data_IF_914860338212
#
_entry.id   IF_914860338212
#
_cell.length_a   1.000
_cell.length_b   1.000
_cell.length_c   1.000
_cell.angle_alpha   90.00
_cell.angle_beta   90.00
_cell.angle_gamma   90.00
#
_symmetry.space_group_name_H-M   'P 1'
#
loop_
_entity.id
_entity.type
_entity.pdbx_description
1 polymer ?
#
# COMPACT_ATOMS: atom_id res chain seq x y z
N UNK A 1 -2.90 14.91 -14.81
CA UNK A 1 -2.42 14.54 -13.58
C UNK A 1 -3.65 14.04 -12.54
N UNK A 2 -3.53 13.07 -11.67
CA UNK A 2 -3.64 12.55 -10.79
C UNK A 2 -4.23 13.08 -10.01
N UNK A 3 -6.13 12.79 -9.41
CA UNK A 3 -6.61 13.87 -8.54
C UNK A 3 -6.02 13.52 -6.97
N UNK A 4 -5.50 14.59 -6.13
CA UNK A 4 -5.67 14.55 -4.84
C UNK A 4 -6.59 14.64 -3.59
N UNK A 5 -7.27 13.97 -2.94
CA UNK A 5 -8.28 14.31 -1.93
C UNK A 5 -7.50 14.67 -0.43
N UNK A 6 -6.47 14.39 -0.43
CA UNK A 6 -5.99 14.69 1.08
C UNK A 6 -5.16 13.34 1.65
N UNK A 7 -5.32 11.87 0.95
CA UNK A 7 -4.79 10.87 1.26
C UNK A 7 -3.54 10.75 0.50
N UNK A 8 -2.23 10.06 1.14
CA UNK A 8 -0.44 9.97 0.54
C UNK A 8 -0.27 11.46 -0.30
N UNK A 9 0.09 12.51 0.66
CA UNK A 9 0.32 13.40 0.51
C UNK A 9 1.55 13.55 -0.83
N UNK A 10 2.63 12.54 0.01
CA UNK A 10 4.14 12.08 -0.19
C UNK A 10 3.86 11.20 -1.60
N UNK A 11 3.15 10.50 -1.93
CA UNK A 11 2.96 9.59 -2.93
C UNK A 11 2.23 10.39 -4.34
N UNK A 12 1.19 11.61 -3.73
CA UNK A 12 0.98 12.41 -4.54
C UNK A 12 1.57 13.56 -5.26
N UNK A 13 2.65 14.11 -4.55
CA UNK A 13 3.76 15.08 -4.40
C UNK A 13 4.53 14.22 -6.00
N UNK A 14 5.25 13.40 -5.24
CA UNK A 14 6.10 12.38 -6.26
C UNK A 14 5.35 12.37 -7.70
N UNK A 15 4.23 12.08 -7.72
CA UNK A 15 3.58 11.79 -9.26
C UNK A 15 3.79 12.99 -10.17
N UNK A 16 3.00 14.18 -9.14
CA UNK A 16 3.02 15.32 -9.46
C UNK A 16 4.60 15.78 -10.23
N UNK A 17 5.21 16.15 -9.15
CA UNK A 17 6.81 16.41 -10.02
C UNK A 17 7.54 15.63 -10.94
N UNK A 18 7.54 14.43 -11.49
CA UNK A 18 7.12 13.17 -12.30
C UNK A 18 6.80 13.67 -13.52
N UNK A 19 5.52 14.10 -13.53
CA UNK A 19 4.60 14.79 -14.53
C UNK A 19 5.12 15.89 -15.12
N UNK A 20 5.44 16.69 -14.24
CA UNK A 20 5.90 18.52 -14.47
C UNK A 20 6.98 18.01 -15.16
N UNK A 21 8.18 17.22 -14.83
CA UNK A 21 9.13 17.30 -15.34
C UNK A 21 9.36 16.72 -16.86
N UNK A 22 8.70 15.66 -17.03
CA UNK A 22 7.95 14.64 -18.46
C UNK A 22 7.45 15.79 -19.43
N UNK A 23 6.62 17.04 -19.29
CA UNK A 23 6.13 17.73 -19.92
C UNK A 23 6.85 19.10 -20.11
N UNK A 24 7.41 19.01 -19.42
CA UNK A 24 8.62 20.42 -18.87
C UNK A 24 7.25 21.59 -18.42
N UNK A 25 6.95 21.83 -17.84
CA UNK A 25 5.92 22.27 -16.83
C UNK A 25 6.74 23.89 -16.50
N UNK A 26 6.46 25.16 -16.73
CA UNK A 26 6.66 26.58 -15.88
C UNK A 26 6.58 26.30 -14.47
N UNK A 27 7.02 26.99 -13.78
CA UNK A 27 7.09 26.67 -12.43
C UNK A 27 5.45 27.61 -11.98
N UNK A 28 4.87 28.66 -12.50
CA UNK A 28 3.21 29.23 -12.63
C UNK A 28 2.70 27.83 -13.08
N UNK A 29 2.74 26.70 -14.50
CA UNK A 29 2.28 26.02 -14.89
C UNK A 29 1.90 25.07 -13.85
N UNK A 30 2.94 24.51 -12.80
CA UNK A 30 2.77 23.38 -12.23
C UNK A 30 1.85 23.58 -11.24
N UNK A 31 1.91 25.26 -10.62
CA UNK A 31 0.73 25.56 -9.97
C UNK A 31 -0.14 25.69 -10.26
N UNK A 32 -0.57 26.29 -11.44
CA UNK A 32 -2.17 25.78 -12.35
C UNK A 32 -2.28 24.31 -12.10
N UNK A 33 -1.51 23.32 -12.73
CA UNK A 33 -1.39 22.05 -12.73
C UNK A 33 -1.97 21.38 -11.48
N UNK A 34 -1.28 21.61 -10.54
CA UNK A 34 -1.43 21.01 -9.10
C UNK A 34 -2.90 21.31 -8.34
N UNK A 35 -3.18 23.14 -8.80
CA UNK A 35 -4.53 23.21 -8.51
C UNK A 35 -5.78 22.81 -8.65
N UNK A 36 -5.71 22.40 -10.03
CA UNK A 36 -6.98 21.84 -10.81
C UNK A 36 -6.87 20.27 -10.57
N UNK A 37 -6.23 19.91 -9.93
CA UNK A 37 -5.84 18.23 -9.56
C UNK A 37 -6.22 18.21 -8.23
N UNK A 38 -6.23 18.93 -7.41
CA UNK A 38 -7.22 18.84 -6.12
C UNK A 38 -8.64 18.84 -5.96
N UNK A 39 -9.09 17.50 -5.29
CA UNK A 39 -10.31 17.52 -5.14
C UNK A 39 -10.97 17.20 -3.84
N UNK A 40 -12.42 17.26 -2.92
CA UNK A 40 -12.74 16.94 -2.55
C UNK A 40 -12.18 18.31 -0.41
N UNK A 41 -11.26 17.08 0.43
CA UNK A 41 -10.98 17.93 1.46
C UNK A 41 -9.79 18.98 1.17
N UNK A 42 -9.13 18.46 0.07
CA UNK A 42 -7.78 18.66 -0.90
C UNK A 42 -8.32 20.01 -1.47
N UNK A 43 -9.13 20.36 -1.68
CA UNK A 43 -9.93 21.82 -2.48
C UNK A 43 -10.39 22.40 -1.80
N UNK A 44 -11.22 22.21 -0.39
CA UNK A 44 -11.65 22.89 0.32
C UNK A 44 -10.52 23.79 0.98
N UNK A 45 -9.79 23.27 1.85
CA UNK A 45 -8.39 23.42 2.23
C UNK A 45 -8.17 24.60 1.35
N UNK A 46 -7.52 24.28 -0.08
CA UNK A 46 -6.28 25.30 -0.78
C UNK A 46 -7.90 26.27 -0.90
N UNK A 47 -8.84 26.70 -1.29
CA UNK A 47 -10.01 27.59 -0.92
C UNK A 47 -9.78 28.66 0.17
N UNK A 48 -9.75 27.60 1.42
CA UNK A 48 -9.84 28.48 2.73
C UNK A 48 -8.70 29.35 2.71
N UNK A 49 -7.44 28.59 2.63
CA UNK A 49 -6.10 29.32 2.30
C UNK A 49 -5.26 30.13 1.66
N UNK A 50 -6.19 29.91 0.54
CA UNK A 50 -5.69 31.01 -0.81
C UNK A 50 -6.26 32.15 -0.36
N UNK A 51 -7.22 32.23 0.02
CA UNK A 51 -8.12 33.56 0.68
C UNK A 51 -7.18 34.55 1.32
N UNK A 52 -6.79 33.67 2.23
CA UNK A 52 -5.81 34.35 3.29
C UNK A 52 -4.29 34.54 3.35
N UNK A 53 -3.74 33.54 2.21
CA UNK A 53 -2.47 33.78 1.51
C UNK A 53 -2.22 33.20 0.80
N UNK A 54 -2.38 33.80 -0.42
CA UNK A 54 -1.85 33.35 -1.45
C UNK A 54 -0.68 31.91 -1.43
N UNK A 55 -0.63 31.29 -2.69
CA UNK A 55 0.51 29.89 -2.79
C UNK A 55 0.96 30.73 -3.99
N UNK A 56 2.62 31.28 -3.37
CA UNK A 56 3.60 32.04 -4.34
C UNK A 56 4.34 31.24 -5.14
N UNK A 57 4.46 29.44 -5.08
CA UNK A 57 4.77 28.44 -5.50
C UNK A 57 4.34 26.94 -5.51
N UNK A 58 5.02 26.35 -6.33
CA UNK A 58 4.67 24.93 -6.25
C UNK A 58 5.98 24.17 -5.04
N UNK A 59 6.70 24.63 -4.77
CA UNK A 59 7.25 24.77 -3.50
C UNK A 59 6.38 24.81 -2.22
N UNK A 60 6.04 26.00 -2.32
CA UNK A 60 5.41 26.82 -1.73
C UNK A 60 3.73 25.57 -0.79
N UNK A 61 3.52 25.10 -2.36
CA UNK A 61 2.15 24.56 -1.86
C UNK A 61 2.41 23.13 -1.70
N UNK A 62 3.43 22.30 -1.53
CA UNK A 62 4.27 21.15 -1.77
C UNK A 62 4.17 21.06 0.03
N UNK A 63 4.91 22.24 0.76
CA UNK A 63 5.04 22.82 2.02
C UNK A 63 3.86 22.32 3.04
N UNK A 64 2.79 23.38 2.37
CA UNK A 64 1.55 23.36 2.80
C UNK A 64 0.67 21.94 2.90
N UNK A 65 0.82 21.33 1.96
CA UNK A 65 0.26 20.58 1.72
C UNK A 65 0.63 19.00 2.58
N UNK A 66 2.02 18.77 2.75
CA UNK A 66 2.60 18.09 3.73
C UNK A 66 2.23 18.95 5.10
N UNK A 67 1.99 19.83 5.46
CA UNK A 67 1.66 20.82 6.95
C UNK A 67 0.35 20.01 7.36
N UNK A 68 -0.52 20.08 6.24
CA UNK A 68 -2.19 19.83 6.19
C UNK A 68 -2.43 18.31 6.50
N UNK A 69 -1.78 17.87 5.54
CA UNK A 69 -2.48 16.39 5.21
C UNK A 69 -1.06 14.94 5.87
N UNK A 70 0.30 15.65 6.03
CA UNK A 70 0.22 14.52 6.44
C UNK A 70 0.36 14.27 8.25
N UNK A 71 0.10 13.56 8.23
CA UNK A 71 -0.25 12.43 9.76
C UNK A 71 0.65 12.92 10.68
N UNK A 72 0.17 13.67 11.73
CA UNK A 72 1.19 14.27 12.77
C UNK A 72 1.71 13.19 13.58
N UNK A 73 0.85 12.42 13.76
CA UNK A 73 0.13 11.06 14.98
C UNK A 73 1.85 10.22 14.23
N UNK A 74 1.88 10.18 13.08
CA UNK A 74 2.71 9.19 12.54
C UNK A 74 4.42 9.41 13.04
N UNK A 75 4.27 10.46 12.58
CA UNK A 75 5.92 11.01 12.83
C UNK A 75 6.39 11.23 11.05
N UNK A 76 7.79 11.72 11.22
CA UNK A 76 8.23 11.29 9.47
C UNK A 76 8.47 10.34 9.28
N UNK A 77 8.60 10.35 7.75
CA UNK A 77 8.42 9.42 6.70
C UNK A 77 9.50 8.42 6.92
N UNK A 78 10.36 8.42 7.18
CA UNK A 78 11.44 7.87 8.18
C UNK A 78 11.51 7.38 9.47
N UNK A 79 10.51 7.45 10.41
CA UNK A 79 9.85 6.75 11.72
C UNK A 79 9.28 6.27 11.09
N UNK A 80 8.26 6.62 10.63
CA UNK A 80 7.17 5.39 10.15
C UNK A 80 7.57 4.05 9.32
N UNK A 81 8.80 4.39 8.47
CA UNK A 81 9.77 3.61 8.06
C UNK A 81 10.32 2.38 8.32
N UNK A 82 11.15 3.01 9.46
CA UNK A 82 11.52 2.12 10.59
C UNK A 82 10.16 1.68 11.87
N UNK A 83 9.65 1.91 11.74
CA UNK A 83 8.20 1.50 12.76
C UNK A 83 7.41 0.77 12.24
N UNK A 84 7.33 0.56 10.41
CA UNK A 84 6.18 0.16 9.68
C UNK A 84 6.01 -1.74 10.51
N UNK A 85 5.02 -2.00 11.20
CA UNK A 85 5.21 -3.82 11.20
C UNK A 85 3.86 -4.39 10.67
N UNK A 86 3.64 -5.93 10.36
CA UNK A 86 2.81 -6.63 9.71
C UNK A 86 1.79 -6.94 10.33
N UNK A 87 0.91 -5.89 10.05
CA UNK A 87 -0.47 -5.99 11.09
C UNK A 87 -1.42 -7.28 10.20
N UNK A 88 -1.20 -7.47 8.64
CA UNK A 88 -2.11 -8.81 8.19
C UNK A 88 -1.57 -9.39 8.00
N UNK A 89 -1.73 -9.80 6.08
CA UNK A 89 -0.58 -10.54 5.42
C UNK A 89 0.70 -9.75 5.08
N UNK A 90 1.66 -10.49 4.75
CA UNK A 90 2.77 -10.21 4.34
C UNK A 90 2.43 -9.58 2.77
N UNK A 91 1.74 -9.70 1.91
CA UNK A 91 1.48 -9.01 0.76
C UNK A 91 0.99 -7.59 1.25
N UNK A 92 0.21 -7.15 2.23
CA UNK A 92 -0.16 -5.77 2.25
C UNK A 92 1.02 -5.20 3.12
N UNK A 93 1.28 -5.62 4.23
CA UNK A 93 2.71 -5.36 4.37
C UNK A 93 3.72 -4.72 3.61
N UNK A 94 4.29 -5.88 2.84
CA UNK A 94 4.84 -5.63 1.33
C UNK A 94 4.70 -4.21 0.84
N UNK A 95 3.62 -4.01 0.56
CA UNK A 95 2.90 -3.17 -0.06
C UNK A 95 3.12 -1.77 0.64
N UNK A 96 2.82 -1.83 1.94
CA UNK A 96 3.10 -0.85 2.75
C UNK A 96 4.49 -0.53 3.19
N UNK A 97 5.74 -0.92 3.38
CA UNK A 97 6.83 -1.07 3.27
C UNK A 97 7.31 -0.41 2.01
N UNK A 98 6.63 -0.56 0.54
CA UNK A 98 7.48 -0.28 -0.55
C UNK A 98 6.77 1.27 -0.60
N UNK A 99 5.27 1.55 -0.24
CA UNK A 99 4.71 2.75 -0.54
C UNK A 99 5.77 3.70 1.19
N UNK A 100 6.03 3.30 1.85
CA UNK A 100 7.20 4.25 2.94
C UNK A 100 8.21 4.15 2.29
N UNK A 101 9.43 3.53 2.13
CA UNK A 101 10.56 3.42 1.42
C UNK A 101 10.93 3.87 0.12
N UNK A 102 9.92 3.91 -0.74
CA UNK A 102 9.75 4.50 -2.35
C UNK A 102 10.83 6.46 -2.26
N UNK A 103 9.84 6.89 -0.82
CA UNK A 103 9.98 8.60 -1.06
C UNK A 103 11.44 8.58 -0.26
N UNK A 104 11.93 7.79 0.07
CA UNK A 104 13.40 7.75 1.29
C UNK A 104 14.40 7.67 0.50
N UNK A 105 15.33 8.50 0.23
CA UNK A 105 16.64 8.44 -0.78
C UNK A 105 17.55 8.09 0.24
N UNK A 106 18.42 7.49 -0.32
CA UNK A 106 19.94 7.05 -0.11
C UNK A 106 19.85 6.20 1.23
N UNK A 107 19.00 5.51 1.36
CA UNK A 107 18.50 4.31 2.53
C UNK A 107 19.64 3.17 1.76
N UNK A 108 20.37 2.40 2.79
CA UNK A 108 21.70 1.22 2.13
C UNK A 108 20.51 -0.14 2.16
N UNK A 109 20.39 -0.94 1.46
CA UNK A 109 19.93 -2.24 1.44
C UNK A 109 19.82 -3.12 2.29
N UNK A 110 21.06 -2.70 3.34
CA UNK A 110 20.74 -3.80 4.34
C UNK A 110 20.03 -2.85 5.75
N UNK A 111 19.47 -1.65 5.56
CA UNK A 111 19.08 -1.43 6.77
C UNK A 111 17.50 -0.97 5.80
N UNK A 112 16.99 -1.77 4.57
CA UNK A 112 15.70 -2.04 4.41
C UNK A 112 15.68 -3.35 4.39
N UNK A 113 16.85 -4.30 4.23
CA UNK A 113 16.48 -5.74 4.66
C UNK A 113 16.28 -5.43 6.44
N UNK A 114 16.72 -5.23 7.29
CA UNK A 114 16.84 -5.23 8.27
C UNK A 114 15.43 -4.66 8.69
N UNK A 115 15.24 -3.19 8.34
CA UNK A 115 14.02 -2.80 8.76
C UNK A 115 12.48 -3.68 7.87
N UNK A 116 12.84 -4.72 7.45
CA UNK A 116 11.50 -5.51 6.65
C UNK A 116 11.75 -6.59 7.18
N UNK A 117 12.79 -7.60 7.91
CA UNK A 117 12.68 -8.57 8.72
C UNK A 117 12.39 -8.40 10.10
N UNK A 118 12.54 -6.97 10.78
CA UNK A 118 12.24 -6.61 12.24
C UNK A 118 10.72 -6.78 12.16
N UNK A 119 9.83 -6.33 10.75
CA UNK A 119 8.69 -6.05 10.72
C UNK A 119 7.22 -7.01 10.52
N UNK A 120 8.24 -7.68 9.90
CA UNK A 120 7.48 -9.39 10.24
C UNK A 120 6.79 -9.96 11.12
N UNK A 121 5.83 -11.17 11.16
CA UNK A 121 5.50 -11.28 12.29
C UNK A 121 6.56 -12.64 12.88
N UNK A 122 6.67 -12.61 14.09
CA UNK A 122 7.65 -13.26 14.82
C UNK A 122 7.85 -14.63 14.02
N UNK A 123 6.65 -15.52 13.57
CA UNK A 123 6.43 -17.22 13.36
C UNK A 123 7.10 -16.95 11.53
N UNK A 124 6.86 -15.99 10.92
CA UNK A 124 7.79 -15.75 9.58
C UNK A 124 9.10 -15.28 9.58
N UNK A 125 9.37 -14.58 10.16
CA UNK A 125 10.59 -14.12 10.59
C UNK A 125 11.70 -15.38 11.58
N UNK A 126 11.16 -15.94 12.48
CA UNK A 126 11.71 -17.24 12.87
C UNK A 126 12.20 -17.85 11.72
N UNK A 127 11.43 -18.27 10.96
CA UNK A 127 11.18 -19.45 9.78
C UNK A 127 12.33 -18.67 8.81
N UNK A 128 12.81 -17.09 8.02
CA UNK A 128 13.63 -16.43 7.64
C UNK A 128 14.66 -16.77 8.67
N UNK A 129 15.19 -16.81 9.31
CA UNK A 129 16.75 -16.62 9.65
C UNK A 129 16.89 -18.09 9.66
N UNK A 130 16.17 -19.26 9.56
CA UNK A 130 16.82 -20.66 9.64
C UNK A 130 16.99 -20.65 8.08
N UNK A 131 16.37 -20.00 7.35
CA UNK A 131 16.68 -19.77 5.91
C UNK A 131 17.53 -18.99 4.51
N UNK A 132 17.94 -17.87 6.00
CA UNK A 132 19.02 -16.94 5.41
C UNK A 132 18.93 -16.52 4.28
N UNK A 133 18.03 -15.28 4.03
CA UNK A 133 18.09 -15.15 2.79
C UNK A 133 18.49 -14.06 2.04
N UNK A 134 18.90 -13.76 0.74
CA UNK A 134 20.23 -12.17 0.39
C UNK A 134 19.46 -11.59 -0.19
N UNK A 135 19.86 -10.19 0.18
CA UNK A 135 19.08 -9.19 -0.68
C UNK A 135 17.84 -8.92 -0.27
N UNK A 136 17.13 -7.77 -0.32
CA UNK A 136 15.69 -7.47 -0.01
C UNK A 136 14.65 -8.08 -0.89
N UNK A 137 15.02 -8.93 -2.44
CA UNK A 137 13.96 -9.02 -3.14
C UNK A 137 13.75 -10.48 -2.86
N UNK A 138 14.74 -11.31 -2.53
CA UNK A 138 14.58 -12.27 -2.15
C UNK A 138 13.71 -12.70 -0.42
N UNK A 139 14.41 -11.90 0.53
CA UNK A 139 13.50 -11.93 1.96
C UNK A 139 12.43 -11.64 1.32
N UNK A 140 11.55 -10.94 0.49
CA UNK A 140 10.66 -11.03 0.62
C UNK A 140 9.92 -11.38 -0.18
N UNK A 141 10.34 -12.76 -0.79
CA UNK A 141 10.01 -13.59 -1.65
C UNK A 141 9.59 -14.76 -0.78
N UNK A 142 10.38 -14.27 0.17
CA UNK A 142 10.58 -16.27 0.79
C UNK A 142 9.63 -15.59 2.46
N UNK A 143 9.71 -14.74 2.67
CA UNK A 143 8.25 -14.37 3.52
C UNK A 143 7.26 -14.63 3.29
N UNK A 144 6.52 -14.11 1.70
CA UNK A 144 5.71 -14.77 1.24
C UNK A 144 5.22 -16.27 1.22
N UNK A 145 6.10 -17.09 0.66
CA UNK A 145 6.20 -18.50 0.73
C UNK A 145 5.97 -19.13 2.10
N UNK A 146 6.82 -18.37 3.45
CA UNK A 146 6.23 -18.94 4.59
C UNK A 146 4.88 -18.62 4.88
N UNK A 147 4.72 -17.39 4.93
CA UNK A 147 2.70 -17.19 5.08
C UNK A 147 2.22 -18.28 4.30
N UNK A 148 2.34 -18.26 2.92
CA UNK A 148 1.45 -19.27 2.31
C UNK A 148 1.63 -20.95 2.64
N UNK A 149 2.81 -21.08 3.11
CA UNK A 149 2.94 -22.79 3.95
C UNK A 149 2.28 -23.03 5.26
N UNK A 150 2.50 -21.52 6.14
CA UNK A 150 1.27 -21.82 7.49
C UNK A 150 0.13 -21.66 7.31
N UNK A 151 -0.30 -21.25 6.12
CA UNK A 151 -1.75 -20.98 5.91
C UNK A 151 -2.03 -22.74 5.31
N UNK A 152 -1.52 -22.92 4.56
CA UNK A 152 -2.23 -24.33 4.27
C UNK A 152 -1.78 -25.46 5.43
N UNK A 153 -0.58 -25.29 6.28
CA UNK A 153 -0.57 -26.44 7.49
C UNK A 153 -1.53 -26.00 8.42
N UNK A 154 -2.11 -24.79 8.54
CA UNK A 154 -3.62 -24.34 9.33
C UNK A 154 -4.96 -24.93 8.77
N UNK A 155 -4.85 -24.78 7.53
CA UNK A 155 -6.06 -25.44 6.61
C UNK A 155 -6.11 -27.08 6.75
N UNK A 156 -5.25 -27.68 6.74
CA UNK A 156 -4.99 -28.73 6.88
C UNK A 156 -5.28 -29.57 8.56
N UNK A 157 -4.93 -28.91 9.22
CA UNK A 157 -5.55 -28.87 10.84
C UNK A 157 -6.83 -28.75 11.41
N UNK A 158 -7.60 -27.99 10.82
CA UNK A 158 -9.05 -27.28 10.97
C UNK A 158 -10.01 -28.85 10.66
N UNK A 159 -10.26 -29.60 11.14
CA UNK A 159 -10.62 -30.76 10.91
C UNK A 159 -12.02 -30.56 9.45
N UNK A 160 -11.97 -31.38 8.64
CA UNK A 160 -12.95 -31.00 7.59
C UNK A 160 -14.73 -31.35 8.20
N UNK A 161 -15.65 -30.11 8.42
CA UNK A 161 -16.36 -30.40 8.90
C UNK A 161 -17.37 -31.13 7.75
N UNK A 162 -17.87 -32.38 8.17
CA UNK A 162 -18.67 -32.91 7.41
C UNK A 162 -20.42 -32.73 6.74
N UNK A 163 -20.58 -31.34 7.74
CA UNK A 163 -22.06 -31.01 6.93
C UNK A 163 -21.89 -30.00 5.70
N UNK A 164 -20.67 -29.40 5.34
CA UNK A 164 -20.28 -28.88 3.93
C UNK A 164 -20.47 -29.69 2.82
N UNK A 165 -20.14 -30.73 2.97
CA UNK A 165 -19.82 -31.87 1.89
C UNK A 165 -21.46 -32.33 1.60
N UNK A 166 -22.55 -32.46 2.47
CA UNK A 166 -23.85 -32.95 2.11
C UNK A 166 -24.82 -31.99 0.97
N UNK A 167 -24.05 -30.49 1.17
CA UNK A 167 -25.05 -29.69 0.58
C UNK A 167 -24.42 -29.46 -1.15
N UNK A 168 -22.66 -29.89 -1.85
CA UNK A 168 -22.97 -30.36 -2.95
C UNK A 168 -23.58 -31.15 -3.70
N UNK A 169 -23.39 -32.41 -2.46
CA UNK A 169 -24.15 -34.22 -3.22
C UNK A 169 -25.83 -33.77 -3.63
N UNK A 170 -26.34 -32.80 -3.27
CA UNK A 170 -28.01 -32.47 -3.10
C UNK A 170 -28.25 -31.70 -4.73
N UNK A 171 -26.96 -31.00 -4.78
CA UNK A 171 -27.20 -30.23 -6.18
C UNK A 171 -27.12 -30.61 -7.75
N UNK A 172 -26.83 -31.51 -7.49
CA UNK A 172 -26.28 -32.81 -8.70
C UNK A 172 -27.14 -34.09 -9.15
N UNK A 173 -28.28 -33.84 -8.34
CA UNK A 173 -29.35 -34.88 -8.38
C UNK A 173 -30.78 -34.14 -9.50
N UNK A 174 -30.27 -33.50 -10.36
CA UNK A 174 -31.44 -32.92 -11.30
C UNK A 174 -31.73 -34.04 -12.27
N UNK A 175 -32.77 -34.62 -11.99
CA UNK A 175 -33.50 -36.08 -12.48
C UNK A 175 -33.43 -35.70 -13.98
N UNK A 176 -32.65 -36.50 -15.39
CA UNK A 176 -33.16 -36.80 -16.47
C UNK A 176 -34.55 -37.14 -16.59
N UNK A 177 -35.62 -36.78 -17.11
CA UNK A 177 -36.65 -37.26 -17.79
C UNK A 177 -37.00 -36.97 -19.12
N UNK A 178 -36.63 -37.75 -19.90
CA UNK A 178 -36.55 -37.93 -21.04
C UNK A 178 -38.54 -38.59 -21.75
N UNK A 179 -39.13 -38.18 -22.76
CA UNK A 179 -40.30 -38.05 -23.11
C UNK A 179 -41.06 -38.86 -22.62
N UNK A 180 -43.04 -38.84 -22.95
CA UNK A 180 -43.38 -38.78 -24.44
C UNK A 180 -44.54 -38.12 -25.03
N UNK A 181 -45.11 -37.16 -25.87
CA UNK A 181 -46.02 -37.49 -26.48
C UNK A 181 -47.78 -37.66 -26.03
N UNK A 182 -48.65 -36.99 -26.08
CA UNK A 182 -49.46 -36.81 -26.45
C UNK A 182 -50.22 -35.53 -26.29
#
# INVERSE_FOLDING_TARGET
MLVFTGENPDGWIFRADRYFATYGLTEEEKLVAAVMSLDGDALFWYQWTDLRKVFGSWENLKRRLLLRFRSTQEGSLCEQFLAVRQQGTVAAYRREFEILATPLKGISEKVMESTFMNGLLFEIRAELRLLQPYGLGHLMEMAQRVEDRNLAMRVAREPNDPKSTKMLSSANRGEWKIGENF
#
